data_IF_138153046792
#
_entry.id   IF_138153046792
#
_cell.length_a   1.000
_cell.length_b   1.000
_cell.length_c   1.000
_cell.angle_alpha   90.00
_cell.angle_beta   90.00
_cell.angle_gamma   90.00
#
_symmetry.space_group_name_H-M   'P 1'
#
loop_
_entity.id
_entity.type
_entity.pdbx_description
1 polymer ?
#
# COMPACT_ATOMS: atom_id res chain seq x y z
N UNK A 1 39.91 5.16 -9.49
CA UNK A 1 39.72 4.34 -8.56
C UNK A 1 38.75 4.61 -7.34
N UNK A 2 37.43 4.02 -8.19
CA UNK A 2 36.21 4.20 -6.52
C UNK A 2 35.99 3.46 -5.78
N UNK A 3 37.20 3.84 -4.16
CA UNK A 3 37.06 2.99 -3.14
C UNK A 3 35.47 2.61 -3.04
N UNK A 4 35.17 1.38 -3.13
CA UNK A 4 34.07 0.38 -2.84
C UNK A 4 33.49 0.96 -1.34
N UNK A 5 32.49 1.16 -1.34
CA UNK A 5 31.33 1.77 -0.54
C UNK A 5 31.06 1.27 0.88
N UNK A 6 31.07 1.23 2.11
CA UNK A 6 31.24 0.91 3.37
C UNK A 6 30.20 -0.34 3.49
N UNK A 7 29.29 -0.63 2.31
CA UNK A 7 28.01 -1.12 2.25
C UNK A 7 28.23 -2.07 1.46
N UNK A 8 29.38 -1.99 0.71
CA UNK A 8 30.04 -3.65 -0.33
C UNK A 8 30.25 -4.31 0.36
N UNK A 9 31.50 -3.53 1.04
CA UNK A 9 33.15 -4.09 2.31
C UNK A 9 32.09 -5.16 3.13
N UNK A 10 30.83 -4.58 3.10
CA UNK A 10 29.87 -5.60 4.65
C UNK A 10 29.53 -6.23 3.75
N UNK A 11 28.94 -6.46 2.69
CA UNK A 11 28.13 -7.43 1.64
C UNK A 11 29.20 -8.55 1.37
N UNK A 12 30.79 -7.90 1.01
CA UNK A 12 31.74 -9.08 0.52
C UNK A 12 32.47 -9.75 1.98
N UNK A 13 32.09 -9.19 2.79
CA UNK A 13 32.48 -10.00 4.32
C UNK A 13 31.30 -10.75 4.58
N UNK A 14 30.28 -10.76 4.41
CA UNK A 14 29.44 -11.96 4.66
C UNK A 14 29.73 -12.87 3.93
N UNK A 15 29.65 -12.94 2.24
CA UNK A 15 30.40 -13.77 1.66
C UNK A 15 31.66 -14.70 1.83
N UNK A 16 32.58 -14.39 1.91
CA UNK A 16 34.10 -14.56 2.61
C UNK A 16 33.44 -15.87 3.66
N UNK A 17 32.90 -14.71 4.94
CA UNK A 17 32.57 -16.08 6.18
C UNK A 17 31.76 -17.09 5.65
N UNK A 18 30.85 -16.98 4.65
CA UNK A 18 29.89 -18.04 4.60
C UNK A 18 30.75 -18.68 3.82
N UNK A 19 31.79 -18.50 2.43
CA UNK A 19 32.94 -19.51 2.03
C UNK A 19 33.34 -20.46 2.89
N UNK A 20 33.83 -19.74 4.16
CA UNK A 20 34.79 -20.02 5.23
C UNK A 20 34.32 -21.23 5.68
N UNK A 21 32.77 -20.52 6.42
CA UNK A 21 31.71 -21.94 7.01
C UNK A 21 31.54 -22.86 5.94
N UNK A 22 31.60 -22.90 4.75
CA UNK A 22 31.14 -23.93 3.82
C UNK A 22 29.52 -23.55 3.16
N UNK A 23 29.30 -22.62 3.53
CA UNK A 23 27.28 -22.54 3.35
C UNK A 23 27.43 -21.97 1.90
N UNK A 24 26.43 -22.41 1.65
CA UNK A 24 25.81 -22.14 -0.03
C UNK A 24 25.17 -20.86 -0.01
N UNK A 25 25.71 -19.90 -0.47
CA UNK A 25 24.90 -18.96 -0.75
C UNK A 25 23.72 -18.97 -1.81
N UNK A 26 22.78 -18.19 -2.31
CA UNK A 26 21.92 -18.11 -3.04
C UNK A 26 22.69 -17.86 -4.42
N UNK A 27 22.36 -18.20 -5.93
CA UNK A 27 23.05 -17.45 -7.09
C UNK A 27 22.92 -15.69 -6.87
N UNK A 28 23.97 -15.38 -8.28
CA UNK A 28 23.59 -14.26 -8.15
C UNK A 28 24.85 -13.52 -8.11
N UNK A 29 25.05 -12.30 -8.54
CA UNK A 29 26.18 -11.05 -8.40
C UNK A 29 25.81 -9.89 -7.36
N UNK A 30 26.57 -9.11 -7.08
CA UNK A 30 26.77 -7.53 -5.95
C UNK A 30 26.04 -6.21 -6.77
N UNK A 31 25.42 -6.98 -7.76
CA UNK A 31 24.75 -5.90 -8.46
C UNK A 31 23.85 -4.58 -7.81
N UNK A 32 24.03 -3.37 -8.10
CA UNK A 32 22.35 -2.89 -7.47
C UNK A 32 20.86 -3.47 -7.81
N UNK A 33 20.55 -3.89 -7.63
CA UNK A 33 19.34 -4.48 -8.25
C UNK A 33 17.92 -3.21 -7.64
N UNK A 34 18.29 -2.62 -6.49
CA UNK A 34 17.16 -1.68 -6.46
C UNK A 34 17.57 -0.37 -7.45
N UNK A 35 18.68 0.25 -7.85
CA UNK A 35 18.95 0.72 -9.19
C UNK A 35 18.66 0.55 -10.51
N UNK A 36 18.72 -1.23 -10.55
CA UNK A 36 18.56 -1.17 -12.34
C UNK A 36 16.78 -1.56 -12.23
N UNK A 37 16.27 -2.09 -11.14
CA UNK A 37 14.69 -2.00 -10.90
C UNK A 37 14.11 -0.40 -11.42
N UNK A 38 14.55 0.76 -11.04
CA UNK A 38 14.19 1.97 -11.51
C UNK A 38 14.33 2.44 -12.93
N UNK A 39 14.93 1.55 -13.68
CA UNK A 39 15.00 1.88 -15.33
C UNK A 39 14.55 0.52 -15.85
N UNK A 40 14.22 -0.99 -15.33
CA UNK A 40 13.98 -2.23 -16.09
C UNK A 40 12.86 -2.54 -14.71
N UNK A 41 11.47 -2.55 -15.14
CA UNK A 41 10.46 -2.86 -13.99
C UNK A 41 10.26 -4.24 -14.27
N UNK A 42 11.10 -5.24 -15.13
CA UNK A 42 11.01 -6.98 -15.03
C UNK A 42 12.77 -7.14 -14.72
N UNK A 43 13.48 -6.31 -14.44
CA UNK A 43 14.68 -7.62 -14.00
C UNK A 43 14.73 -8.21 -12.86
N UNK A 44 13.81 -8.12 -11.57
CA UNK A 44 13.77 -8.90 -10.99
C UNK A 44 13.23 -10.52 -11.76
N UNK A 45 12.18 -10.63 -12.41
CA UNK A 45 11.64 -11.37 -12.94
C UNK A 45 12.61 -12.16 -13.84
N UNK A 46 13.35 -11.72 -14.55
CA UNK A 46 14.38 -12.16 -15.91
C UNK A 46 15.50 -12.52 -14.96
N UNK A 47 15.81 -12.32 -13.81
CA UNK A 47 17.19 -12.36 -13.06
C UNK A 47 16.58 -13.89 -12.45
N UNK A 48 15.20 -13.94 -11.92
CA UNK A 48 14.45 -15.00 -11.21
C UNK A 48 14.56 -16.62 -12.55
N UNK A 49 14.56 -16.04 -13.78
CA UNK A 49 13.90 -16.84 -14.73
C UNK A 49 15.41 -17.85 -14.70
N UNK A 50 16.68 -16.49 -14.73
CA UNK A 50 18.34 -17.23 -15.23
C UNK A 50 18.84 -18.00 -14.06
N UNK A 51 18.59 -17.48 -12.89
CA UNK A 51 19.41 -17.51 -11.57
C UNK A 51 18.24 -19.04 -10.55
N UNK A 52 17.12 -18.97 -11.06
CA UNK A 52 16.41 -19.97 -10.06
C UNK A 52 15.49 -18.92 -8.88
N UNK A 53 14.44 -18.98 -8.31
CA UNK A 53 13.48 -18.15 -7.48
C UNK A 53 14.00 -17.70 -6.22
N UNK A 54 15.36 -17.77 -5.83
CA UNK A 54 16.06 -17.66 -4.63
C UNK A 54 17.23 -17.10 -5.32
N UNK A 55 17.75 -15.73 -5.58
CA UNK A 55 18.94 -15.19 -5.67
C UNK A 55 19.25 -14.26 -4.76
N UNK A 56 20.54 -13.63 -5.27
CA UNK A 56 21.27 -12.66 -4.29
C UNK A 56 21.81 -11.24 -5.23
N UNK A 57 21.46 -10.26 -4.52
CA UNK A 57 22.25 -8.91 -5.10
C UNK A 57 22.64 -7.76 -3.99
N UNK A 58 22.59 -6.78 -4.77
CA UNK A 58 22.38 -5.20 -3.36
C UNK A 58 21.40 -4.78 -3.53
N UNK A 59 20.63 -4.10 -2.25
CA UNK A 59 19.82 -3.30 -2.12
C UNK A 59 20.01 -2.34 -0.72
N UNK A 60 19.76 -1.06 -1.43
CA UNK A 60 19.49 0.10 -0.34
C UNK A 60 21.61 -0.35 0.00
N UNK A 61 22.70 -0.70 -0.87
CA UNK A 61 23.90 -0.92 -0.29
C UNK A 61 24.06 -1.87 0.62
N UNK A 62 23.24 -2.92 0.71
CA UNK A 62 23.05 -4.27 1.61
C UNK A 62 23.30 -5.21 1.35
N UNK A 63 24.00 -6.43 1.29
CA UNK A 63 23.70 -7.83 0.75
C UNK A 63 22.30 -7.99 0.48
N UNK A 64 21.21 -8.42 -0.35
CA UNK A 64 19.83 -8.74 -0.29
C UNK A 64 19.74 -10.23 -1.01
N UNK A 65 18.77 -10.98 -0.33
CA UNK A 65 18.43 -12.13 -1.15
C UNK A 65 16.30 -11.57 -1.61
N UNK A 66 16.67 -11.95 -2.31
CA UNK A 66 15.49 -11.93 -3.07
C UNK A 66 14.77 -13.37 -3.36
N UNK A 67 13.32 -13.55 -3.03
CA UNK A 67 12.73 -14.37 -3.14
C UNK A 67 11.12 -14.51 -4.07
N UNK A 68 10.97 -15.23 -4.92
CA UNK A 68 10.47 -15.19 -5.84
C UNK A 68 9.37 -16.62 -5.61
N UNK A 69 7.56 -16.31 -5.80
CA UNK A 69 6.79 -17.28 -5.61
C UNK A 69 6.22 -17.19 -3.90
N UNK A 70 4.87 -16.67 -4.29
CA UNK A 70 4.00 -16.69 -2.64
C UNK A 70 4.01 -17.42 -1.81
N UNK A 71 3.97 -18.83 -2.37
CA UNK A 71 3.80 -20.26 -1.71
C UNK A 71 5.51 -20.53 -0.71
N UNK A 72 6.12 -20.04 -1.30
CA UNK A 72 7.92 -19.90 -0.88
C UNK A 72 8.04 -19.23 0.04
N UNK A 73 7.62 -17.88 -0.31
CA UNK A 73 7.72 -16.61 0.69
C UNK A 73 6.83 -16.48 2.44
N UNK A 74 6.03 -17.38 1.53
CA UNK A 74 4.87 -17.50 3.18
C UNK A 74 4.99 -18.93 3.97
N UNK A 75 6.12 -20.26 3.56
CA UNK A 75 6.55 -20.95 3.77
C UNK A 75 7.81 -20.62 5.06
N UNK A 76 8.70 -19.44 4.00
CA UNK A 76 10.06 -18.92 4.43
C UNK A 76 9.64 -18.53 5.66
N UNK A 77 8.90 -17.24 5.64
CA UNK A 77 7.96 -16.20 6.88
C UNK A 77 7.57 -17.13 7.88
N UNK A 78 6.77 -18.90 7.57
CA UNK A 78 6.68 -19.53 8.67
C UNK A 78 8.01 -19.99 9.15
N UNK A 79 8.56 -20.52 9.16
CA UNK A 79 10.04 -21.24 9.32
C UNK A 79 10.70 -20.58 9.68
N UNK A 80 11.21 -19.28 9.30
CA UNK A 80 12.30 -18.93 9.66
C UNK A 80 11.27 -17.30 10.51
N UNK A 81 10.53 -17.23 11.37
CA UNK A 81 9.86 -16.06 11.99
C UNK A 81 10.69 -15.57 12.90
N UNK A 82 11.21 -16.58 14.11
CA UNK A 82 11.66 -15.78 15.30
C UNK A 82 13.34 -15.16 14.44
N UNK A 83 13.91 -15.71 13.35
CA UNK A 83 15.11 -15.47 12.55
C UNK A 83 15.09 -14.10 11.63
N UNK A 84 13.82 -13.28 11.83
CA UNK A 84 13.57 -12.43 11.02
C UNK A 84 12.78 -11.28 11.68
N UNK A 85 12.98 -10.18 10.96
CA UNK A 85 12.05 -9.12 11.45
C UNK A 85 11.45 -7.95 10.52
N UNK A 86 10.55 -7.33 10.45
CA UNK A 86 9.92 -6.66 9.53
C UNK A 86 11.45 -5.11 9.41
N UNK A 87 11.45 -4.57 8.02
CA UNK A 87 12.11 -3.18 8.01
C UNK A 87 11.58 -2.54 8.66
N UNK A 88 11.69 -1.50 9.17
CA UNK A 88 11.02 -0.33 9.73
C UNK A 88 11.82 1.23 9.82
N UNK A 89 10.60 1.66 9.90
CA UNK A 89 11.75 3.63 9.73
C UNK A 89 11.73 3.65 11.22
N UNK A 90 12.48 4.41 12.05
CA UNK A 90 12.83 4.73 13.10
C UNK A 90 11.79 5.34 13.73
N UNK A 91 10.86 5.20 14.43
CA UNK A 91 9.98 5.75 14.75
C UNK A 91 9.78 6.05 16.15
N UNK A 92 10.77 5.56 16.99
CA UNK A 92 11.00 6.01 18.56
C UNK A 92 10.14 6.80 19.29
N UNK A 93 10.72 8.03 18.44
CA UNK A 93 10.08 9.33 18.95
C UNK A 93 8.68 9.81 18.57
N UNK A 94 7.85 9.05 18.20
CA UNK A 94 6.55 9.02 17.10
C UNK A 94 5.60 8.29 18.30
N UNK A 95 6.36 7.14 18.80
CA UNK A 95 6.04 5.48 19.28
C UNK A 95 6.62 5.47 20.46
N UNK A 96 6.65 6.12 21.73
CA UNK A 96 7.68 5.94 22.90
C UNK A 96 7.02 4.75 23.51
N UNK A 97 5.30 4.15 23.62
CA UNK A 97 5.12 3.18 24.09
C UNK A 97 4.66 2.22 23.14
N UNK A 98 5.27 1.94 21.92
CA UNK A 98 5.50 0.52 21.01
C UNK A 98 4.50 1.32 19.83
N UNK A 99 5.14 0.63 18.55
CA UNK A 99 5.18 0.77 17.46
C UNK A 99 3.97 -0.65 16.80
N UNK A 100 3.66 -1.23 16.55
CA UNK A 100 2.75 -2.37 16.06
C UNK A 100 3.56 -3.32 15.56
N UNK A 101 4.19 -2.48 14.36
CA UNK A 101 4.70 -2.96 13.43
C UNK A 101 6.32 -3.36 13.95
N UNK A 102 6.98 -3.29 15.41
CA UNK A 102 8.14 -3.28 15.51
C UNK A 102 7.42 -4.33 16.88
N UNK A 103 6.68 -4.30 17.29
CA UNK A 103 6.36 -5.40 18.36
C UNK A 103 6.28 -7.16 18.02
N UNK A 104 6.41 -7.43 18.83
CA UNK A 104 6.62 -8.98 18.37
C UNK A 104 5.66 -10.28 19.69
N UNK A 105 5.69 -11.50 19.45
CA UNK A 105 5.19 -12.65 20.22
C UNK A 105 3.75 -12.15 20.46
N UNK A 106 3.31 -12.07 22.01
CA UNK A 106 2.45 -12.00 22.82
C UNK A 106 1.67 -10.60 22.45
N UNK A 107 2.29 -9.84 22.65
CA UNK A 107 1.92 -8.31 22.47
C UNK A 107 1.70 -7.87 20.83
N UNK A 108 2.57 -8.09 20.15
CA UNK A 108 1.57 -8.55 18.66
C UNK A 108 0.79 -8.47 18.40
N UNK A 109 -0.04 -10.06 19.12
CA UNK A 109 -1.11 -11.03 18.70
C UNK A 109 -2.14 -9.80 19.34
N UNK A 110 -1.83 -9.77 21.04
CA UNK A 110 -2.82 -8.65 21.65
C UNK A 110 -3.30 -7.70 20.78
N UNK A 111 -2.43 -6.70 20.48
CA UNK A 111 -2.93 -5.08 19.76
C UNK A 111 -3.16 -5.77 18.03
N UNK A 112 -3.01 -6.06 17.56
CA UNK A 112 -3.15 -6.77 16.43
C UNK A 112 -4.54 -7.58 16.18
N UNK A 113 -4.88 -8.55 16.91
CA UNK A 113 -6.26 -8.51 17.41
C UNK A 113 -7.43 -8.18 17.68
N UNK A 114 -7.02 -6.91 18.38
CA UNK A 114 -7.88 -5.90 19.23
C UNK A 114 -7.80 -5.06 17.70
N UNK A 115 -6.97 -4.86 17.13
CA UNK A 115 -7.22 -3.76 15.31
C UNK A 115 -8.34 -4.88 14.86
N UNK A 116 -8.08 -5.94 14.60
CA UNK A 116 -8.95 -6.72 13.37
C UNK A 116 -10.56 -6.82 13.89
N UNK A 117 -10.55 -7.13 15.42
CA UNK A 117 -11.75 -7.15 15.89
C UNK A 117 -12.43 -5.54 15.71
N UNK A 118 -11.71 -4.36 16.15
CA UNK A 118 -12.19 -3.31 15.93
C UNK A 118 -12.66 -3.02 14.10
N UNK A 119 -11.68 -3.50 12.88
CA UNK A 119 -12.05 -3.37 11.76
C UNK A 119 -13.23 -3.85 11.62
N UNK A 120 -13.63 -5.70 11.75
CA UNK A 120 -14.67 -6.07 11.91
C UNK A 120 -16.10 -5.75 12.30
N UNK A 121 -15.89 -4.76 13.56
CA UNK A 121 -17.53 -4.00 13.96
C UNK A 121 -17.76 -2.87 12.94
N UNK A 122 -16.86 -2.76 11.99
CA UNK A 122 -16.94 -1.21 11.33
C UNK A 122 -18.20 -1.69 10.31
N UNK A 123 -19.43 -1.15 10.65
CA UNK A 123 -20.74 -1.43 9.64
C UNK A 123 -19.91 -0.52 8.34
N UNK A 124 -19.93 -0.71 7.21
CA UNK A 124 -19.45 -0.37 5.69
C UNK A 124 -21.06 -0.05 5.58
N UNK A 125 -21.86 -0.43 5.98
CA UNK A 125 -23.22 -0.40 4.77
C UNK A 125 -23.54 1.01 5.45
N UNK A 126 -23.68 1.19 6.69
CA UNK A 126 -23.96 2.55 7.51
C UNK A 126 -22.82 3.51 7.27
N UNK A 127 -21.87 3.28 6.65
CA UNK A 127 -20.89 4.53 6.19
C UNK A 127 -21.32 4.95 4.80
N UNK A 128 -21.24 3.98 3.93
CA UNK A 128 -21.29 4.17 2.61
C UNK A 128 -21.88 5.54 2.24
N UNK A 129 -23.06 6.00 2.42
CA UNK A 129 -23.61 6.95 1.85
C UNK A 129 -22.44 8.57 2.32
N UNK A 130 -22.04 8.95 3.14
CA UNK A 130 -20.92 9.91 3.93
C UNK A 130 -19.68 9.13 2.38
N UNK A 131 -19.12 7.85 2.80
CA UNK A 131 -17.87 7.66 2.20
C UNK A 131 -17.66 7.93 0.52
N UNK A 132 -19.23 7.64 -0.34
CA UNK A 132 -19.79 7.79 -1.46
C UNK A 132 -19.70 9.51 -1.66
N UNK A 133 -19.84 10.28 -0.64
CA UNK A 133 -20.26 12.06 -0.58
C UNK A 133 -18.55 12.27 -0.47
N UNK A 134 -17.55 11.83 0.58
CA UNK A 134 -16.36 12.32 -0.04
C UNK A 134 -15.68 12.17 -1.29
N UNK A 135 -15.74 10.97 -1.60
CA UNK A 135 -15.85 10.54 -3.28
C UNK A 135 -16.11 11.77 -4.46
N UNK A 136 -17.73 11.74 -4.22
CA UNK A 136 -18.40 12.81 -4.96
C UNK A 136 -17.59 14.42 -4.63
N UNK A 137 -17.54 14.52 -3.76
CA UNK A 137 -17.27 16.14 -3.34
C UNK A 137 -15.38 16.73 -3.70
N UNK A 138 -14.59 15.37 -3.90
CA UNK A 138 -13.50 15.16 -3.77
C UNK A 138 -13.63 15.67 -5.35
N UNK A 139 -14.03 14.39 -6.31
CA UNK A 139 -14.01 14.57 -7.64
C UNK A 139 -14.49 15.68 -8.05
N UNK A 140 -16.00 16.19 -8.05
CA UNK A 140 -16.52 17.50 -8.00
C UNK A 140 -15.49 18.50 -7.77
N UNK A 141 -14.83 18.86 -7.33
CA UNK A 141 -13.70 19.90 -6.32
C UNK A 141 -12.67 19.92 -7.30
N UNK A 142 -12.36 18.58 -8.07
CA UNK A 142 -10.70 18.42 -8.84
C UNK A 142 -11.62 19.19 -10.31
N UNK A 143 -12.21 18.58 -10.78
CA UNK A 143 -13.29 19.41 -11.92
C UNK A 143 -13.70 20.36 -12.46
N UNK A 144 -14.12 21.26 -11.30
CA UNK A 144 -14.15 22.63 -11.29
C UNK A 144 -12.92 23.34 -11.11
N UNK A 145 -11.94 22.72 -10.67
CA UNK A 145 -10.55 23.83 -10.42
C UNK A 145 -9.44 22.97 -11.23
N UNK A 146 -10.21 22.43 -12.50
CA UNK A 146 -9.61 22.05 -13.86
C UNK A 146 -9.37 23.24 -14.47
N UNK A 147 -8.79 24.04 -15.11
CA UNK A 147 -8.21 25.04 -15.88
C UNK A 147 -8.90 24.89 -17.14
N UNK A 148 -9.14 25.52 -18.27
CA UNK A 148 -9.76 25.65 -19.33
C UNK A 148 -9.06 24.35 -20.23
N UNK A 149 -8.35 24.84 -20.24
CA UNK A 149 -6.86 23.93 -21.28
C UNK A 149 -5.81 22.76 -20.99
N UNK A 150 -5.63 21.97 -21.86
CA UNK A 150 -4.91 21.36 -21.65
C UNK A 150 -3.35 20.89 -20.83
N UNK A 151 -3.48 20.72 -19.39
CA UNK A 151 -2.38 20.93 -18.52
C UNK A 151 -1.10 19.34 -18.50
N UNK A 152 -0.56 19.76 -19.36
CA UNK A 152 0.37 18.49 -19.36
C UNK A 152 1.59 19.00 -18.06
N UNK A 153 1.46 19.33 -17.16
CA UNK A 153 2.41 20.30 -16.53
C UNK A 153 2.69 19.34 -14.73
N UNK A 154 3.54 19.46 -14.01
CA UNK A 154 3.82 19.19 -12.50
C UNK A 154 2.85 19.24 -11.56
N UNK A 155 2.28 20.30 -12.02
CA UNK A 155 1.05 21.30 -11.52
C UNK A 155 0.18 20.36 -11.55
N UNK A 156 -0.41 20.25 -12.71
CA UNK A 156 -1.48 18.99 -12.96
C UNK A 156 -1.61 17.81 -11.56
N UNK A 157 -0.72 17.04 -11.87
CA UNK A 157 -0.64 16.02 -11.44
C UNK A 157 -0.67 15.99 -9.68
N UNK A 158 0.10 17.01 -9.65
CA UNK A 158 0.44 17.79 -8.20
C UNK A 158 -1.23 17.27 -7.61
N UNK A 159 -2.26 18.45 -8.25
CA UNK A 159 -3.29 18.76 -8.11
C UNK A 159 -4.30 17.84 -7.67
N UNK A 160 -4.14 16.67 -8.82
CA UNK A 160 -4.75 15.63 -9.18
C UNK A 160 -4.64 14.47 -7.97
N UNK A 161 -3.00 14.20 -7.80
CA UNK A 161 -2.58 13.47 -6.01
C UNK A 161 -2.64 14.29 -5.10
N UNK A 162 -3.25 15.38 -5.20
CA UNK A 162 -3.95 16.04 -3.74
C UNK A 162 -5.40 16.06 -3.60
N UNK A 163 -6.26 15.90 -4.59
CA UNK A 163 -7.23 15.37 -4.36
C UNK A 163 -7.83 14.05 -4.05
N UNK A 164 -7.31 13.43 -4.83
CA UNK A 164 -7.23 11.79 -3.99
C UNK A 164 -5.95 11.60 -2.90
N UNK A 165 -5.42 12.58 -2.12
CA UNK A 165 -5.14 12.37 -0.83
C UNK A 165 -6.18 12.96 -0.19
N UNK A 166 -6.69 13.79 -0.23
CA UNK A 166 -7.93 14.51 0.81
C UNK A 166 -9.13 13.15 0.53
N UNK A 167 -9.30 12.66 -0.58
CA UNK A 167 -10.15 11.58 -0.47
C UNK A 167 -9.87 10.41 -0.32
N UNK A 168 -8.70 10.05 0.12
CA UNK A 168 -8.66 9.13 0.74
C UNK A 168 -8.32 9.22 2.62
N UNK A 169 -8.09 9.95 2.52
CA UNK A 169 -7.96 10.84 3.88
C UNK A 169 -9.24 10.85 4.71
N UNK A 170 -10.23 11.54 4.05
CA UNK A 170 -11.29 11.58 4.22
C UNK A 170 -12.04 10.36 4.51
N UNK A 171 -12.01 9.27 3.90
CA UNK A 171 -12.30 8.03 3.98
C UNK A 171 -11.98 7.16 4.84
N UNK A 172 -10.43 7.57 5.30
CA UNK A 172 -9.65 6.62 6.33
C UNK A 172 -10.33 7.24 7.77
N UNK A 173 -10.83 8.67 8.13
CA UNK A 173 -11.13 9.33 9.11
C UNK A 173 -12.04 9.06 9.15
N UNK A 174 -13.42 8.59 8.91
CA UNK A 174 -14.67 8.16 8.74
C UNK A 174 -14.72 6.28 9.25
N UNK A 175 -13.91 5.49 8.30
CA UNK A 175 -13.69 4.24 8.89
C UNK A 175 -12.72 4.43 10.60
N UNK A 176 -11.82 4.89 10.82
CA UNK A 176 -10.62 4.62 11.99
C UNK A 176 -11.12 5.51 12.84
N UNK A 177 -11.83 6.60 12.75
CA UNK A 177 -12.36 7.72 13.85
C UNK A 177 -13.69 8.03 14.28
N UNK A 178 -14.28 7.09 13.26
CA UNK A 178 -16.18 6.76 13.31
C UNK A 178 -16.61 9.11 13.17
N UNK A 179 -15.83 9.61 12.76
CA UNK A 179 -16.31 11.16 12.30
C UNK A 179 -16.60 11.54 10.85
N UNK A 180 -17.53 11.53 10.67
CA UNK A 180 -18.36 12.11 9.53
C UNK A 180 -17.91 13.67 8.77
N UNK A 181 -17.78 13.56 7.38
CA UNK A 181 -17.55 14.64 6.80
C UNK A 181 -18.36 16.33 7.41
N UNK A 182 -19.37 16.11 7.72
CA UNK A 182 -20.53 16.73 8.33
C UNK A 182 -19.82 17.71 9.91
N UNK A 183 -19.03 16.77 10.32
CA UNK A 183 -18.52 17.08 11.53
C UNK A 183 -17.46 18.15 11.82
N UNK A 184 -16.95 19.00 12.33
CA UNK A 184 -15.89 19.91 12.24
C UNK A 184 -14.44 19.14 12.96
N UNK A 185 -14.74 18.20 13.63
CA UNK A 185 -13.66 17.44 13.60
C UNK A 185 -12.85 16.28 12.53
N UNK A 186 -13.99 16.43 11.87
CA UNK A 186 -13.10 15.60 10.68
C UNK A 186 -12.31 16.57 10.07
N UNK A 187 -12.49 17.83 9.36
CA UNK A 187 -11.85 18.67 8.77
C UNK A 187 -10.40 18.83 10.10
N UNK A 188 -10.50 18.85 11.54
CA UNK A 188 -9.46 19.33 12.51
C UNK A 188 -8.33 17.60 12.01
N UNK A 189 -8.80 17.04 11.91
CA UNK A 189 -7.78 15.26 11.54
C UNK A 189 -7.43 15.38 10.17
N UNK A 190 -8.06 16.06 9.46
CA UNK A 190 -7.54 16.42 7.46
C UNK A 190 -6.91 17.01 7.47
N UNK A 191 -6.84 18.52 8.67
CA UNK A 191 -5.65 19.31 8.50
C UNK A 191 -4.51 18.68 9.53
N UNK A 192 -4.42 18.19 10.46
CA UNK A 192 -3.22 17.03 11.38
C UNK A 192 -2.77 16.30 10.38
N UNK A 193 -3.61 15.29 9.61
CA UNK A 193 -2.99 14.46 8.32
C UNK A 193 -2.10 15.00 7.70
N UNK A 194 -2.68 16.33 7.07
CA UNK A 194 -1.44 17.37 5.57
C UNK A 194 -0.30 17.71 6.52
N UNK A 195 -0.58 18.40 8.03
CA UNK A 195 0.74 18.74 8.48
C UNK A 195 1.74 17.91 8.14
N UNK A 196 1.30 16.46 8.83
CA UNK A 196 1.98 15.57 8.44
C UNK A 196 2.87 15.39 7.48
N UNK A 197 2.59 15.82 6.27
CA UNK A 197 3.27 15.95 4.80
C UNK A 197 3.00 14.92 3.77
N UNK A 198 2.86 14.85 2.69
CA UNK A 198 2.61 14.40 0.86
C UNK A 198 2.75 12.82 1.21
N UNK A 199 4.36 12.46 1.96
CA UNK A 199 4.97 11.75 1.32
C UNK A 199 4.36 10.22 2.61
N UNK A 200 3.98 11.00 3.58
CA UNK A 200 3.92 10.37 5.13
C UNK A 200 4.96 10.23 5.95
N UNK A 201 4.59 9.88 7.27
CA UNK A 201 6.24 9.15 8.01
C UNK A 201 7.28 8.86 7.56
N UNK A 202 7.08 8.23 6.37
CA UNK A 202 8.16 7.39 5.86
C UNK A 202 9.34 7.30 5.55
N UNK A 203 9.83 8.81 5.41
CA UNK A 203 11.15 9.46 5.30
C UNK A 203 11.79 10.43 6.14
N UNK A 204 10.96 11.36 6.51
CA UNK A 204 11.45 12.31 7.76
C UNK A 204 10.73 12.60 8.63
N UNK A 205 11.34 12.12 9.52
CA UNK A 205 10.40 12.21 10.92
C UNK A 205 11.60 13.40 11.82
N UNK A 206 11.06 15.16 11.59
CA UNK A 206 11.47 15.86 11.88
C UNK A 206 10.55 16.69 13.29
N UNK A 207 10.82 17.87 13.60
CA UNK A 207 10.01 18.35 14.67
C UNK A 207 8.78 19.36 14.24
N UNK A 208 8.11 19.13 12.81
CA UNK A 208 7.28 19.95 12.29
C UNK A 208 6.15 18.13 11.70
N UNK A 209 7.03 17.34 11.78
CA UNK A 209 5.78 15.59 12.00
C UNK A 209 5.47 15.27 13.65
N UNK A 210 6.38 15.87 14.11
CA UNK A 210 6.47 15.26 15.90
C UNK A 210 5.26 16.22 16.36
N UNK A 211 5.37 17.56 16.05
CA UNK A 211 4.42 18.17 16.90
C UNK A 211 2.84 18.07 16.08
N UNK A 212 2.77 17.80 14.80
CA UNK A 212 1.48 16.88 13.69
C UNK A 212 1.14 16.44 14.19
N UNK A 213 2.00 14.98 14.88
CA UNK A 213 1.51 13.88 15.18
C UNK A 213 0.98 14.22 16.63
N UNK A 214 1.88 15.04 17.76
CA UNK A 214 1.23 15.33 19.22
C UNK A 214 -0.26 15.49 18.64
N UNK A 215 -0.35 16.98 18.37
CA UNK A 215 -1.86 17.58 18.12
C UNK A 215 -2.91 16.01 17.24
N UNK A 216 -2.29 15.56 16.30
CA UNK A 216 -3.41 14.44 15.98
C UNK A 216 -3.65 13.39 17.05
N UNK A 217 -3.25 13.25 17.76
CA UNK A 217 -3.31 12.17 19.39
C UNK A 217 -4.28 13.05 19.99
N UNK A 218 -4.15 14.48 20.45
CA UNK A 218 -4.79 15.49 21.26
C UNK A 218 -5.87 15.23 20.27
N UNK A 219 -6.36 15.53 19.08
CA UNK A 219 -7.48 15.36 18.74
C UNK A 219 -8.34 14.24 18.79
N UNK A 220 -7.70 13.59 18.68
CA UNK A 220 -8.28 12.12 18.37
C UNK A 220 -8.78 11.40 19.78
N UNK A 221 -7.65 12.00 20.99
CA UNK A 221 -8.06 11.67 22.53
C UNK A 221 -9.91 12.30 23.11
N UNK A 222 -9.90 13.21 22.29
CA UNK A 222 -11.37 13.92 22.59
C UNK A 222 -12.24 13.66 21.75
N UNK A 223 -12.03 12.71 20.70
CA UNK A 223 -13.57 12.14 20.06
C UNK A 223 -14.91 11.34 20.58
N UNK A 224 -15.49 11.81 21.06
CA UNK A 224 -16.83 10.96 21.64
C UNK A 224 -17.40 10.08 20.90
N UNK A 225 -18.54 9.18 21.03
CA UNK A 225 -18.89 8.61 20.10
C UNK A 225 -19.75 8.96 19.09
N UNK A 226 -19.70 7.95 18.09
CA UNK A 226 -19.80 8.27 16.34
C UNK A 226 -21.23 8.49 16.28
N UNK A 227 -22.00 10.01 15.67
CA UNK A 227 -23.09 9.97 15.34
C UNK A 227 -23.37 8.96 14.42
N UNK A 228 -22.88 8.34 13.20
CA UNK A 228 -23.35 7.76 12.30
C UNK A 228 -23.49 6.39 12.63
N UNK A 229 -22.00 5.64 12.67
CA UNK A 229 -21.87 4.38 13.34
C UNK A 229 -20.36 4.44 14.07
N UNK A 230 -19.92 3.25 14.80
CA UNK A 230 -18.88 3.08 15.55
C UNK A 230 -17.84 2.97 14.20
N UNK A 231 -16.44 3.91 14.61
CA UNK A 231 -15.29 3.57 14.08
C UNK A 231 -14.50 2.43 14.79
N UNK A 232 -13.39 2.56 13.95
CA UNK A 232 -12.56 1.23 14.72
C UNK A 232 -11.82 1.55 15.81
N UNK A 233 -11.94 2.85 16.44
CA UNK A 233 -11.98 3.55 17.96
C UNK A 233 -12.43 3.29 18.19
N UNK A 234 -13.99 3.44 18.36
CA UNK A 234 -15.30 3.76 19.09
C UNK A 234 -15.10 1.97 19.32
N UNK A 235 -15.25 1.21 18.29
CA UNK A 235 -15.40 -0.28 18.56
C UNK A 235 -14.38 -0.73 19.66
N UNK A 236 -13.19 -0.19 19.56
CA UNK A 236 -11.96 -0.67 20.09
C UNK A 236 -12.48 -0.02 21.93
N UNK A 237 -13.05 1.23 22.19
CA UNK A 237 -13.34 2.12 23.04
C UNK A 237 -14.51 1.01 24.01
N UNK A 238 -15.13 0.46 23.20
CA UNK A 238 -16.27 0.05 23.75
C UNK A 238 -16.31 -1.74 24.30
N UNK A 239 -14.85 -1.85 24.21
CA UNK A 239 -14.22 -3.19 24.64
C UNK A 239 -13.21 -2.82 25.75
N UNK A 240 -12.97 -1.57 25.90
CA UNK A 240 -11.70 -0.90 26.94
C UNK A 240 -10.99 0.10 26.40
N UNK A 241 -10.32 0.88 27.63
CA UNK A 241 -9.56 2.03 27.22
C UNK A 241 -8.53 1.62 26.29
N UNK A 242 -8.87 2.71 25.20
CA UNK A 242 -7.79 2.71 23.95
C UNK A 242 -6.84 3.25 24.18
N UNK A 243 -5.56 2.77 24.65
CA UNK A 243 -4.41 3.48 25.67
C UNK A 243 -3.46 4.06 24.21
N UNK A 244 -2.49 4.51 24.49
CA UNK A 244 -1.64 5.86 23.98
C UNK A 244 -0.85 5.11 22.55
N UNK A 245 -0.96 3.81 22.78
CA UNK A 245 -0.43 2.61 21.96
C UNK A 245 -0.80 2.97 20.78
N UNK A 246 -1.98 1.79 21.58
CA UNK A 246 -3.21 1.89 20.03
C UNK A 246 -3.61 3.28 19.54
N UNK A 247 -3.74 4.45 20.49
CA UNK A 247 -4.31 5.68 20.07
C UNK A 247 -3.14 5.97 18.65
N UNK A 248 -1.91 6.10 18.90
CA UNK A 248 -0.96 6.44 18.15
C UNK A 248 -0.95 5.31 16.78
N UNK A 249 -0.97 4.10 16.87
CA UNK A 249 -0.74 3.15 15.66
C UNK A 249 -2.09 3.43 14.80
N UNK A 250 -3.18 3.98 15.30
CA UNK A 250 -4.29 4.02 14.39
C UNK A 250 -4.30 5.18 13.88
N UNK A 251 -3.29 6.32 13.98
CA UNK A 251 -2.87 7.82 13.32
C UNK A 251 -2.35 7.13 12.47
N UNK A 252 -1.03 6.16 13.04
CA UNK A 252 -0.04 5.49 12.05
C UNK A 252 -0.87 4.83 10.74
N UNK A 253 -1.69 4.29 11.07
CA UNK A 253 -2.46 3.16 10.02
C UNK A 253 -3.24 4.66 8.71
N UNK A 254 -4.18 5.68 9.34
CA UNK A 254 -4.44 6.37 8.68
C UNK A 254 -2.98 7.24 7.69
N UNK A 255 -2.21 7.37 8.42
CA UNK A 255 -0.88 8.17 7.90
C UNK A 255 -0.43 7.11 6.93
N UNK A 256 -0.21 6.01 6.84
CA UNK A 256 0.41 4.83 5.85
C UNK A 256 -1.03 4.33 4.86
N UNK A 257 -1.94 4.55 5.47
CA UNK A 257 -3.51 4.04 4.40
C UNK A 257 -3.59 5.35 3.27
N UNK A 258 -3.32 6.59 3.78
CA UNK A 258 -3.79 7.50 3.10
C UNK A 258 -2.85 7.76 1.89
N UNK A 259 -1.20 7.41 2.11
CA UNK A 259 -0.47 7.36 0.86
C UNK A 259 -0.71 5.86 -0.04
N UNK A 260 -1.09 5.16 0.63
CA UNK A 260 -1.32 3.46 -0.24
C UNK A 260 -2.69 3.72 -0.89
N UNK A 261 -3.94 3.91 -0.31
CA UNK A 261 -4.72 3.99 -1.08
C UNK A 261 -4.55 5.29 -2.27
N UNK A 262 -4.36 6.60 -1.84
CA UNK A 262 -4.11 7.48 -3.00
C UNK A 262 -3.23 7.05 -4.09
N UNK A 263 -2.23 6.42 -3.96
CA UNK A 263 -1.29 5.41 -4.98
C UNK A 263 -2.36 4.58 -5.93
N UNK A 264 -3.37 3.48 -5.02
CA UNK A 264 -4.47 2.84 -5.70
C UNK A 264 -5.55 3.72 -6.43
N UNK A 265 -5.65 4.71 -6.27
CA UNK A 265 -6.86 5.40 -6.76
C UNK A 265 -6.25 6.29 -7.92
N UNK A 266 -4.76 6.44 -8.26
CA UNK A 266 -4.43 7.07 -9.26
C UNK A 266 -4.11 5.91 -10.24
N UNK A 267 -3.53 4.90 -9.96
CA UNK A 267 -4.03 3.88 -10.54
C UNK A 267 -5.04 3.48 -11.76
N UNK A 268 -6.31 3.28 -10.33
CA UNK A 268 -7.23 3.31 -11.22
C UNK A 268 -7.28 4.51 -11.80
N UNK A 269 -7.28 5.06 -11.85
CA UNK A 269 -7.61 6.65 -12.82
C UNK A 269 -6.65 6.31 -14.07
N UNK A 270 -5.82 5.66 -14.18
CA UNK A 270 -4.71 5.34 -15.27
C UNK A 270 -5.23 4.15 -16.03
N UNK A 271 -5.81 3.45 -15.51
CA UNK A 271 -6.61 2.12 -16.19
C UNK A 271 -8.01 2.64 -16.84
N UNK A 272 -8.72 3.53 -15.75
CA UNK A 272 -9.79 3.82 -16.03
C UNK A 272 -9.93 4.89 -17.07
N UNK A 273 -9.01 5.27 -17.68
CA UNK A 273 -8.67 6.27 -18.61
C UNK A 273 -8.15 5.27 -20.32
N UNK A 274 -6.74 4.31 -19.82
CA UNK A 274 -6.85 3.48 -20.84
C UNK A 274 -7.83 2.24 -21.30
N UNK A 275 -8.56 1.69 -20.42
CA UNK A 275 -9.30 0.66 -20.47
C UNK A 275 -11.00 1.27 -20.39
N UNK A 276 -11.21 2.41 -20.79
CA UNK A 276 -12.92 2.97 -20.83
C UNK A 276 -14.26 2.32 -20.75
N UNK A 277 -13.77 1.25 -21.92
CA UNK A 277 -15.05 0.33 -21.53
C UNK A 277 -14.99 -0.77 -20.63
N UNK A 278 -14.40 -0.87 -19.26
CA UNK A 278 -14.08 -1.14 -18.42
C UNK A 278 -14.92 0.14 -17.53
N UNK A 279 -14.62 0.92 -17.48
CA UNK A 279 -15.25 2.03 -16.51
C UNK A 279 -17.18 2.07 -17.53
N UNK A 280 -17.27 1.92 -18.19
CA UNK A 280 -18.93 2.13 -18.92
C UNK A 280 -19.57 0.67 -18.45
N UNK A 281 -18.73 -0.40 -18.68
CA UNK A 281 -19.56 -1.78 -18.34
C UNK A 281 -19.70 -1.64 -16.23
N UNK A 282 -18.80 -0.68 -15.78
CA UNK A 282 -19.13 -0.76 -14.08
C UNK A 282 -20.15 0.41 -13.95
N UNK A 283 -20.14 1.54 -14.71
CA UNK A 283 -21.60 2.50 -15.07
C UNK A 283 -23.09 1.73 -14.80
N UNK A 284 -23.09 0.82 -15.96
CA UNK A 284 -23.82 0.00 -16.89
C UNK A 284 -24.37 -1.33 -15.37
N UNK A 285 -23.50 -1.89 -14.99
CA UNK A 285 -23.89 -3.16 -14.29
C UNK A 285 -23.77 -2.06 -12.80
N UNK A 286 -24.91 -2.79 -12.19
CA UNK A 286 -25.82 -1.67 -10.71
C UNK A 286 -25.24 -3.16 -9.69
N UNK A 287 -24.12 -3.07 -9.74
CA UNK A 287 -23.14 -4.11 -8.95
C UNK A 287 -23.29 -3.94 -7.13
N UNK A 288 -24.01 -4.73 -7.11
CA UNK A 288 -23.97 -4.62 -5.00
C UNK A 288 -23.73 -5.74 -4.75
N UNK A 289 -22.10 -5.95 -4.48
CA UNK A 289 -21.84 -7.15 -4.10
C UNK A 289 -19.91 -7.92 -3.79
N UNK A 290 -20.51 -8.38 -3.03
CA UNK A 290 -18.60 -9.35 -3.44
C UNK A 290 -18.44 -10.25 -4.65
N UNK A 291 -17.53 -9.78 -5.47
CA UNK A 291 -17.36 -9.92 -6.76
C UNK A 291 -17.76 -9.39 -7.99
N UNK A 292 -18.03 -7.74 -6.98
CA UNK A 292 -18.25 -6.80 -8.32
C UNK A 292 -17.58 -6.36 -9.62
N UNK A 293 -17.83 -6.33 -10.74
CA UNK A 293 -16.89 -5.45 -11.69
C UNK A 293 -16.05 -4.38 -11.29
N UNK A 294 -16.65 -3.78 -10.23
CA UNK A 294 -15.52 -2.89 -10.05
C UNK A 294 -14.27 -3.40 -8.77
N UNK A 295 -15.10 -4.23 -8.30
CA UNK A 295 -14.05 -4.97 -6.84
C UNK A 295 -13.08 -5.95 -8.08
N UNK A 296 -13.27 -6.53 -9.00
CA UNK A 296 -12.48 -7.55 -9.94
C UNK A 296 -11.59 -6.37 -10.94
N UNK A 297 -12.51 -5.00 -10.77
CA UNK A 297 -11.39 -4.14 -12.09
C UNK A 297 -10.09 -3.79 -10.81
N UNK A 298 -10.42 -3.21 -9.16
CA UNK A 298 -9.67 -3.07 -8.38
C UNK A 298 -8.66 -3.92 -8.46
N UNK A 299 -9.18 -5.66 -8.19
CA UNK A 299 -8.20 -6.65 -8.12
C UNK A 299 -6.92 -6.92 -8.82
N UNK A 300 -7.71 -6.22 -10.50
CA UNK A 300 -6.35 -6.11 -11.20
C UNK A 300 -5.50 -5.10 -11.25
N UNK A 301 -5.86 -4.07 -10.87
CA UNK A 301 -5.05 -2.77 -10.81
C UNK A 301 -4.19 -3.35 -9.80
N UNK A 302 -4.30 -4.02 -8.72
CA UNK A 302 -3.09 -4.14 -7.59
C UNK A 302 -2.57 -5.37 -7.64
N UNK A 303 -2.61 -6.12 -8.78
CA UNK A 303 -2.03 -7.55 -9.52
C UNK A 303 -1.15 -6.85 -10.77
N UNK A 304 -1.42 -5.51 -11.34
CA UNK A 304 -0.79 -5.31 -12.08
C UNK A 304 0.27 -3.84 -11.44
N UNK A 305 0.28 -3.54 -10.64
CA UNK A 305 0.86 -1.79 -10.53
C UNK A 305 1.13 -1.58 -8.39
N UNK A 306 0.15 -2.28 -7.64
CA UNK A 306 0.41 -2.37 -6.65
C UNK A 306 0.33 -2.99 -5.30
N UNK A 307 1.34 -3.75 -5.20
CA UNK A 307 1.76 -4.70 -4.32
C UNK A 307 3.02 -4.52 -3.37
N UNK A 308 2.50 -4.59 -2.18
CA UNK A 308 3.79 -4.79 -1.10
C UNK A 308 4.75 -4.98 -1.37
N UNK A 309 5.87 -4.35 -0.66
CA UNK A 309 7.47 -4.81 -0.68
C UNK A 309 7.00 -5.73 0.47
N UNK A 310 7.42 -6.56 0.33
CA UNK A 310 7.73 -7.27 1.61
C UNK A 310 9.34 -7.59 1.85
N UNK A 311 9.57 -6.85 2.85
CA UNK A 311 10.84 -6.88 2.94
C UNK A 311 11.33 -7.37 4.99
N UNK A 312 12.26 -8.19 4.90
CA UNK A 312 12.52 -7.98 6.64
C UNK A 312 14.42 -8.06 6.50
N UNK A 313 14.63 -7.90 7.91
CA UNK A 313 16.36 -7.96 8.33
C UNK A 313 15.78 -9.70 8.82
N UNK A 314 17.21 -9.69 8.23
CA UNK A 314 17.81 -10.81 8.67
C UNK A 314 19.01 -11.17 10.11
N UNK A 315 18.02 -11.14 11.83
CA UNK A 315 18.42 -11.05 12.95
C UNK A 315 19.51 -12.26 13.19
N UNK A 316 19.56 -13.42 12.80
CA UNK A 316 20.21 -14.15 13.06
C UNK A 316 19.95 -15.63 11.55
N UNK A 317 21.39 -15.99 11.18
CA UNK A 317 21.21 -16.87 9.82
C UNK A 317 20.58 -18.02 9.76
N UNK A 318 19.80 -18.41 9.08
CA UNK A 318 19.37 -19.64 9.21
C UNK A 318 19.65 -20.42 7.24
N UNK A 319 19.37 -21.23 7.27
CA UNK A 319 19.08 -22.10 5.99
C UNK A 319 17.39 -22.20 5.39
N UNK A 320 17.54 -22.35 4.06
CA UNK A 320 16.13 -22.57 3.41
C UNK A 320 16.50 -22.79 1.88
N UNK A 321 15.49 -24.00 1.72
CA UNK A 321 15.85 -24.96 0.42
C UNK A 321 17.60 -24.70 0.05
N UNK A 322 18.01 -24.97 0.92
CA UNK A 322 19.21 -25.27 0.14
C UNK A 322 20.41 -24.33 0.45
N UNK A 323 20.11 -22.93 0.30
CA UNK A 323 20.89 -21.88 0.81
C UNK A 323 20.58 -20.93 2.16
N UNK A 324 22.03 -20.70 2.71
CA UNK A 324 22.13 -19.71 3.49
C UNK A 324 21.46 -18.62 3.40
N UNK A 325 20.94 -17.83 4.45
CA UNK A 325 20.60 -16.54 4.64
C UNK A 325 21.38 -15.91 5.71
N UNK A 326 22.36 -15.27 5.20
CA UNK A 326 23.40 -14.59 6.43
C UNK A 326 22.73 -13.79 7.65
N UNK A 327 23.08 -13.73 8.78
CA UNK A 327 22.70 -12.51 9.49
C UNK A 327 23.09 -10.81 9.19
N UNK A 328 22.57 -10.45 8.92
CA UNK A 328 22.65 -8.69 8.45
C UNK A 328 21.59 -8.57 7.35
N UNK A 329 21.82 -10.03 6.36
CA UNK A 329 21.49 -9.92 5.11
C UNK A 329 19.94 -9.15 4.85
N UNK A 330 19.29 -8.42 3.54
CA UNK A 330 17.82 -8.02 4.13
C UNK A 330 17.45 -9.28 3.11
N UNK A 331 16.28 -9.28 3.28
CA UNK A 331 14.97 -10.26 2.86
C UNK A 331 14.33 -9.78 2.29
N UNK A 332 13.56 -9.71 0.71
CA UNK A 332 12.76 -9.26 0.30
C UNK A 332 11.57 -10.41 -0.53
N UNK A 333 10.75 -10.97 -0.46
CA UNK A 333 9.60 -11.43 -1.07
C UNK A 333 9.24 -11.05 -2.05
N UNK A 334 9.49 -10.95 -2.79
CA UNK A 334 8.94 -10.54 -4.75
C UNK A 334 7.56 -10.48 -4.62
N UNK A 335 6.55 -9.69 -4.29
CA UNK A 335 4.85 -9.65 -4.11
C UNK A 335 4.73 -9.27 -5.63
N UNK A 336 5.53 -7.97 -6.03
CA UNK A 336 5.20 -7.51 -7.42
C UNK A 336 5.30 -8.70 -8.92
N UNK A 337 6.32 -9.05 -8.40
CA UNK A 337 6.89 -9.94 -9.44
C UNK A 337 6.31 -11.39 -9.31
N UNK A 338 5.50 -11.87 -8.48
CA UNK A 338 4.78 -13.15 -8.04
C UNK A 338 3.68 -12.87 -8.62
N UNK A 339 3.33 -12.15 -8.96
CA UNK A 339 1.96 -11.51 -9.42
C UNK A 339 2.04 -11.32 -11.11
N UNK A 340 3.24 -11.53 -11.51
CA UNK A 340 3.63 -11.42 -13.16
C UNK A 340 4.26 -13.10 -13.40
N UNK A 341 3.65 -14.01 -12.73
CA UNK A 341 4.09 -15.13 -12.88
C UNK A 341 3.18 -16.07 -14.10
N UNK A 342 3.64 -15.99 -15.26
CA UNK A 342 2.50 -16.83 -16.12
C UNK A 342 2.14 -18.39 -16.35
N UNK A 343 2.83 -19.17 -15.17
CA UNK A 343 2.23 -20.12 -14.74
C UNK A 343 0.97 -19.76 -14.26
N UNK A 344 0.62 -19.02 -13.27
CA UNK A 344 -0.22 -18.62 -12.37
C UNK A 344 -1.09 -17.62 -12.77
N UNK A 345 -0.88 -16.56 -13.94
CA UNK A 345 -2.02 -16.16 -14.62
C UNK A 345 -1.20 -15.85 -16.00
N UNK A 346 -2.68 -16.23 -16.60
CA UNK A 346 -2.75 -16.39 -18.37
C UNK A 346 -2.01 -14.73 -18.40
N UNK A 347 -1.57 -14.39 -19.69
CA UNK A 347 -0.86 -12.89 -20.27
C UNK A 347 -0.89 -12.15 -19.12
N UNK A 348 0.34 -12.29 -18.08
CA UNK A 348 0.48 -11.57 -17.25
C UNK A 348 0.62 -10.21 -16.75
N UNK A 349 0.64 -9.66 -18.19
CA UNK A 349 1.32 -8.39 -18.06
C UNK A 349 -0.33 -7.34 -18.62
N UNK A 350 -1.26 -8.54 -19.08
CA UNK A 350 -2.44 -8.00 -19.90
C UNK A 350 -3.50 -7.12 -18.96
N UNK A 351 -3.96 -6.23 -19.25
CA UNK A 351 -5.09 -6.04 -17.96
C UNK A 351 -6.22 -6.40 -18.36
N UNK A 352 -6.56 -7.43 -17.37
CA UNK A 352 -8.00 -8.10 -17.58
C UNK A 352 -8.80 -8.37 -16.37
N UNK A 353 -9.57 -7.65 -15.88
CA UNK A 353 -10.19 -7.70 -14.90
C UNK A 353 -11.45 -8.81 -14.44
N UNK A 354 -11.44 -9.43 -15.61
CA UNK A 354 -12.39 -10.95 -15.82
C UNK A 354 -11.49 -11.94 -15.56
N UNK A 355 -10.38 -12.28 -14.52
CA UNK A 355 -9.85 -13.15 -13.83
C UNK A 355 -10.31 -13.03 -12.62
N UNK A 356 -10.78 -11.68 -12.16
CA UNK A 356 -11.40 -11.78 -10.49
C UNK A 356 -12.68 -11.94 -10.71
N UNK A 357 -13.91 -12.30 -11.79
CA UNK A 357 -15.23 -12.63 -11.49
C UNK A 357 -15.02 -13.66 -10.96
N UNK A 358 -14.44 -14.84 -11.41
CA UNK A 358 -14.67 -15.79 -10.95
C UNK A 358 -14.53 -16.45 -9.21
N UNK A 359 -14.11 -15.04 -8.38
CA UNK A 359 -13.64 -15.41 -7.37
C UNK A 359 -11.95 -14.86 -7.16
N UNK A 360 -11.63 -14.99 -5.79
CA UNK A 360 -10.27 -14.75 -5.07
C UNK A 360 -9.27 -15.98 -6.16
N UNK A 361 -8.41 -15.89 -6.53
CA UNK A 361 -7.60 -17.21 -6.90
C UNK A 361 -6.69 -17.05 -5.49
N UNK A 362 -6.80 -16.87 -4.38
CA UNK A 362 -6.18 -17.28 -3.40
C UNK A 362 -5.03 -16.71 -2.91
N UNK A 363 -4.37 -16.07 -1.70
CA UNK A 363 -3.43 -16.10 -0.99
C UNK A 363 -1.92 -16.24 -1.67
N UNK A 364 -1.48 -17.45 -2.11
CA UNK A 364 -0.71 -18.29 -2.45
C UNK A 364 -0.33 -17.68 -4.27
N UNK A 365 -1.09 -16.95 -5.04
CA UNK A 365 -1.28 -16.88 -6.47
C UNK A 365 -1.71 -15.34 -6.63
N UNK A 366 -2.17 -14.55 -5.47
CA UNK A 366 -2.61 -13.12 -5.31
C UNK A 366 -2.21 -12.80 -3.76
N UNK A 367 -1.37 -12.06 -3.98
CA UNK A 367 -1.12 -11.38 -2.53
C UNK A 367 -0.39 -10.24 -2.71
N UNK A 368 -1.45 -9.29 -2.91
CA UNK A 368 -1.22 -7.50 -2.78
C UNK A 368 -0.96 -6.88 -1.30
N UNK A 369 -1.57 -7.23 -0.71
CA UNK A 369 -1.58 -6.77 0.98
C UNK A 369 -0.42 -7.77 1.68
N UNK A 370 0.57 -8.21 1.56
CA UNK A 370 1.78 -8.86 1.96
C UNK A 370 1.35 -10.41 2.07
N UNK A 371 1.76 -10.81 3.17
CA UNK A 371 1.46 -12.25 3.53
C UNK A 371 1.39 -13.08 5.20
N UNK A 372 1.01 -13.67 5.61
CA UNK A 372 1.12 -14.63 6.65
C UNK A 372 0.64 -13.18 7.79
N UNK A 373 1.67 -13.32 9.30
CA UNK A 373 0.96 -12.48 10.42
C UNK A 373 1.40 -10.68 9.84
N UNK A 374 1.83 -10.68 8.97
CA UNK A 374 1.60 -9.10 8.67
C UNK A 374 1.42 -8.89 7.43
N UNK A 375 -0.10 -9.38 7.21
CA UNK A 375 -1.04 -9.41 5.98
C UNK A 375 -1.56 -7.81 6.43
N UNK A 376 -1.64 -7.09 5.87
CA UNK A 376 -2.27 -5.73 5.44
C UNK A 376 -4.09 -5.82 6.47
N UNK A 377 -4.34 -5.23 7.62
CA UNK A 377 -5.41 -5.43 8.44
C UNK A 377 -6.36 -4.88 7.85
N UNK A 378 -6.24 -3.43 7.00
CA UNK A 378 -7.08 -3.25 6.13
C UNK A 378 -7.45 -3.24 4.86
N UNK A 379 -6.77 -4.52 4.17
CA UNK A 379 -6.93 -5.27 3.28
C UNK A 379 -8.48 -5.25 2.45
N UNK A 380 -9.33 -5.82 3.47
CA UNK A 380 -10.76 -5.59 3.09
C UNK A 380 -11.82 -4.54 3.23
N UNK A 381 -11.58 -3.51 4.01
CA UNK A 381 -11.67 -1.95 3.73
C UNK A 381 -11.33 -1.41 2.58
N UNK A 382 -10.04 -1.67 2.45
CA UNK A 382 -9.53 -1.03 1.33
C UNK A 382 -10.13 -1.38 -0.12
N UNK A 383 -10.12 -2.77 -0.48
CA UNK A 383 -10.97 -2.91 -1.31
C UNK A 383 -12.33 -2.42 -1.48
N UNK A 384 -13.18 -2.26 -0.30
CA UNK A 384 -14.45 -2.01 -0.66
C UNK A 384 -14.16 -0.26 -0.51
N UNK A 385 -13.51 0.42 -0.22
CA UNK A 385 -13.26 2.14 -0.73
C UNK A 385 -12.73 2.22 -2.15
N UNK A 386 -11.88 1.07 -2.47
CA UNK A 386 -11.24 1.38 -3.98
C UNK A 386 -12.25 1.21 -4.76
N UNK A 387 -13.47 0.25 -4.50
CA UNK A 387 -14.59 -0.33 -5.55
C UNK A 387 -15.73 0.85 -5.36
N UNK A 388 -16.17 1.39 -4.12
CA UNK A 388 -16.69 2.56 -3.93
C UNK A 388 -16.58 3.88 -4.79
N UNK A 389 -15.11 4.18 -4.99
CA UNK A 389 -14.52 5.16 -5.78
C UNK A 389 -14.42 5.15 -7.50
N UNK A 390 -14.18 3.15 -7.46
CA UNK A 390 -14.68 3.30 -9.24
C UNK A 390 -15.77 3.36 -9.76
N UNK A 391 -16.36 2.59 -8.81
CA UNK A 391 -18.36 2.92 -9.00
C UNK A 391 -18.33 4.58 -9.02
N UNK A 392 -18.05 5.36 -8.58
CA UNK A 392 -18.40 6.63 -8.71
C UNK A 392 -17.80 7.46 -9.69
N UNK A 393 -16.75 7.41 -9.82
CA UNK A 393 -15.72 7.73 -10.88
C UNK A 393 -16.12 7.70 -12.42
N UNK A 394 -17.13 6.06 -12.47
CA UNK A 394 -17.26 5.27 -13.80
C UNK A 394 -18.27 5.79 -14.15
N UNK A 395 -19.70 6.42 -12.65
CA UNK A 395 -20.99 6.42 -12.59
C UNK A 395 -20.87 8.42 -13.16
N UNK A 396 -20.09 8.92 -13.14
CA UNK A 396 -20.50 10.56 -12.90
C UNK A 396 -19.08 11.17 -13.59
N UNK A 397 -18.27 10.69 -14.19
CA UNK A 397 -17.03 11.03 -15.38
C UNK A 397 -16.23 10.52 -16.02
N UNK A 398 -16.21 10.72 -16.93
CA UNK A 398 -15.36 10.38 -18.39
C UNK A 398 -14.19 10.58 -18.31
N UNK A 399 -12.75 9.92 -18.05
CA UNK A 399 -11.93 10.07 -17.90
C UNK A 399 -11.14 10.78 -19.38
N UNK A 400 -10.40 12.20 -19.81
CA UNK A 400 -9.54 12.60 -20.86
C UNK A 400 -7.94 12.40 -20.20
N UNK A 401 -6.62 11.75 -20.87
CA UNK A 401 -5.72 11.90 -20.97
C UNK A 401 -4.92 13.24 -20.66
N UNK A 402 -3.53 13.83 -19.56
CA UNK A 402 -3.25 14.51 -19.68
C UNK A 402 -2.24 14.19 -18.93
N UNK A 403 -0.79 14.31 -19.25
CA UNK A 403 0.20 13.92 -18.51
C UNK A 403 0.73 12.36 -19.61
N UNK A 404 2.27 11.91 -18.66
CA UNK A 404 2.64 10.23 -19.18
C UNK A 404 1.91 9.24 -18.12
N UNK A 405 1.36 8.73 -18.39
CA UNK A 405 1.00 7.26 -17.96
C UNK A 405 2.29 6.44 -17.26
N UNK A 406 3.56 6.57 -17.95
CA UNK A 406 4.54 6.14 -17.43
C UNK A 406 4.98 5.41 -16.01
N UNK A 407 4.97 4.22 -15.65
CA UNK A 407 5.38 3.80 -13.95
C UNK A 407 6.93 4.59 -13.58
N UNK A 408 6.78 4.94 -12.43
CA UNK A 408 8.36 5.09 -11.94
C UNK A 408 7.88 4.46 -10.63
N UNK A 409 9.24 4.17 -10.19
CA UNK A 409 9.44 3.70 -8.93
C UNK A 409 9.43 4.64 -7.34
N UNK A 410 8.36 4.46 -7.00
CA UNK A 410 8.18 4.85 -5.70
C UNK A 410 8.71 4.32 -4.68
N UNK A 411 8.50 4.93 -3.14
CA UNK A 411 8.84 4.35 -1.81
C UNK A 411 8.58 3.19 -1.71
N UNK A 412 7.46 2.77 -1.89
CA UNK A 412 6.94 1.17 -1.30
C UNK A 412 6.07 0.27 -2.51
N UNK A 413 5.91 1.15 -3.89
CA UNK A 413 5.25 0.38 -4.82
C UNK A 413 5.61 1.36 -6.29
N UNK A 414 4.97 0.81 -7.28
CA UNK A 414 5.02 1.64 -8.63
C UNK A 414 4.06 2.59 -8.46
N UNK A 415 4.14 3.96 -9.06
CA UNK A 415 3.53 5.21 -8.88
C UNK A 415 3.14 5.48 -10.03
N UNK A 416 1.75 6.00 -10.28
CA UNK A 416 2.04 6.66 -11.84
C UNK A 416 3.03 7.42 -11.91
N UNK A 417 3.09 8.26 -13.36
CA UNK A 417 4.48 9.63 -13.33
C UNK A 417 3.03 10.65 -12.88
N UNK A 418 4.55 11.27 -11.63
CA UNK A 418 4.08 12.75 -11.32
C UNK A 418 3.18 13.74 -11.82
N UNK A 419 3.64 13.57 -13.37
CA UNK A 419 2.45 14.66 -14.07
C UNK A 419 1.41 14.10 -14.97
N UNK A 420 1.05 13.06 -14.23
CA UNK A 420 -0.48 12.11 -14.55
C UNK A 420 -1.46 12.91 -13.84
N UNK A 421 -2.42 13.85 -14.47
CA UNK A 421 -3.45 14.79 -14.65
C UNK A 421 -4.64 14.62 -15.45
N UNK A 422 -5.63 13.36 -15.12
CA UNK A 422 -6.75 13.24 -15.41
C UNK A 422 -7.79 14.47 -15.70
N UNK A 423 -8.21 15.10 -17.19
CA UNK A 423 -8.87 16.00 -17.17
C UNK A 423 -10.95 14.99 -16.08
N UNK A 424 -11.24 15.56 -16.05
CA UNK A 424 -13.01 15.18 -15.39
C UNK A 424 -14.22 15.73 -16.33
N UNK A 425 -14.39 14.69 -17.34
CA UNK A 425 -15.88 15.71 -17.58
C UNK A 425 -16.55 14.35 -17.20
N UNK A 426 -17.88 15.55 -16.75
CA UNK A 426 -18.93 15.04 -16.30
C UNK A 426 -19.80 14.76 -17.07
N UNK A 427 -20.23 13.19 -16.75
CA UNK A 427 -21.50 12.53 -17.45
C UNK A 427 -22.79 12.82 -17.56
N UNK A 428 -23.45 13.56 -18.23
CA UNK A 428 -24.84 14.23 -18.09
C UNK A 428 -26.06 12.97 -17.57
N UNK A 429 -26.59 12.99 -16.54
CA UNK A 429 -27.55 11.61 -16.61
C UNK A 429 -28.82 11.49 -17.60
N UNK A 430 -28.77 12.31 -18.47
CA UNK A 430 -29.80 12.35 -19.03
C UNK A 430 -29.38 11.67 -20.62
N UNK A 431 -28.12 11.99 -20.86
CA UNK A 431 -27.62 10.54 -21.74
C UNK A 431 -27.25 9.15 -22.04
N UNK A 432 -27.87 9.17 -20.87
CA UNK A 432 -27.81 7.36 -20.90
C UNK A 432 -29.67 6.24 -21.38
#
# INVERSE_FOLDING_TARGET
>A
MHLPKKSQINAAAMLIKARISRKILPPGDLARLDVIERSDRTALIDRGARLGPIFKGLMEDRLAIFVLGNARGRALLREQAAALRPVSIKVDTLFPKGFMRQMDGATHRAYRGDLVRGLASVDMTAWAPRLQGVVEAGLAAHARAAPSGPQSDLSGGRRWSEALSRIATGMLICLVFGVGPEDRAHDRLARGFRDLGPHGLAWTIGDAQIKAFARLRQEASTLGPSRIAPGVMQALAARGPVDDAMLGNLIYMVEQGRYDLRGLLRWISVYGMREPQWLARIADARDTGAGSLAQAFVQEVLRLEQSERLMRNVLRGFDFEGFHFPKGALLRICMWENHKDGTVFDRPFAFDPSRFMKGDPGGDRFSPFGLDHHLCPFASPTMKLAALFTQTLASGYRLEASGSIAPVRGPYHWEPSPDFAPRLARIDPIAR
#
